data_IF_813284050826
#
_entry.id   IF_813284050826
#
_cell.length_a   1.000
_cell.length_b   1.000
_cell.length_c   1.000
_cell.angle_alpha   90.00
_cell.angle_beta   90.00
_cell.angle_gamma   90.00
#
_symmetry.space_group_name_H-M   'P 1'
#
loop_
_entity.id
_entity.type
_entity.pdbx_description
1 polymer ?
#
# COMPACT_ATOMS: atom_id res chain seq x y z
N UNK A 1 -23.32 9.17 -1.93
CA UNK A 1 -22.82 10.33 -1.84
C UNK A 1 -21.35 10.57 -2.40
N UNK A 2 -21.10 11.84 -3.12
CA UNK A 2 -20.27 12.21 -3.78
C UNK A 2 -19.04 13.12 -2.92
N UNK A 3 -18.45 12.82 -2.38
CA UNK A 3 -17.20 14.04 -2.14
C UNK A 3 -16.54 14.29 -3.02
N UNK A 4 -16.64 15.28 -3.35
CA UNK A 4 -15.83 16.00 -4.65
C UNK A 4 -14.70 16.34 -4.00
N UNK A 5 -13.45 15.54 -4.74
CA UNK A 5 -12.54 15.89 -4.10
C UNK A 5 -11.37 16.19 -4.92
N UNK A 6 -11.93 16.43 -6.34
CA UNK A 6 -10.57 16.51 -7.14
C UNK A 6 -10.28 18.12 -7.61
N UNK A 7 -11.23 19.66 -7.63
CA UNK A 7 -11.06 20.97 -7.66
C UNK A 7 -10.41 21.20 -6.20
N UNK A 8 -11.06 21.10 -5.07
CA UNK A 8 -10.76 21.31 -3.92
C UNK A 8 -9.26 20.86 -3.58
N UNK A 9 -9.06 19.57 -3.45
CA UNK A 9 -8.10 19.11 -3.04
C UNK A 9 -6.56 19.24 -4.00
N UNK A 10 -6.39 19.56 -5.20
CA UNK A 10 -5.57 20.03 -6.42
C UNK A 10 -4.92 21.49 -5.94
N UNK A 11 -6.13 22.43 -5.16
CA UNK A 11 -6.06 24.12 -4.96
C UNK A 11 -4.94 23.84 -3.80
N UNK A 12 -5.55 22.90 -2.28
CA UNK A 12 -4.71 22.50 -1.23
C UNK A 12 -3.48 21.99 -1.32
N UNK A 13 -3.43 21.05 -2.32
CA UNK A 13 -2.08 20.09 -2.21
C UNK A 13 -1.08 21.29 -2.85
N UNK A 14 -1.18 22.30 -3.78
CA UNK A 14 -0.57 23.33 -3.85
C UNK A 14 -0.01 24.18 -3.17
N UNK A 15 -0.18 24.49 -1.67
CA UNK A 15 -0.62 25.03 -1.00
C UNK A 15 0.59 24.29 0.37
N UNK A 16 0.46 23.19 0.27
CA UNK A 16 1.08 22.30 1.22
C UNK A 16 2.65 22.47 1.05
N UNK A 17 3.38 22.05 2.27
CA UNK A 17 4.82 22.29 2.41
C UNK A 17 5.16 21.41 3.79
N UNK A 18 5.39 20.00 3.41
CA UNK A 18 6.02 18.87 4.04
C UNK A 18 7.22 19.27 4.48
N UNK A 19 7.78 19.08 5.61
CA UNK A 19 8.61 19.43 6.79
C UNK A 19 8.43 18.42 7.97
N UNK A 20 9.27 18.11 8.21
CA UNK A 20 9.53 17.25 9.87
C UNK A 20 8.38 17.39 10.93
N UNK A 21 7.86 16.72 11.29
CA UNK A 21 6.65 17.34 12.27
C UNK A 21 7.63 17.66 13.46
N UNK A 22 8.79 17.34 13.95
CA UNK A 22 9.52 17.37 15.12
C UNK A 22 11.11 17.27 14.48
N UNK A 23 11.76 18.58 15.18
CA UNK A 23 13.42 17.95 15.65
C UNK A 23 13.51 16.83 15.92
N UNK A 24 12.62 16.09 16.61
CA UNK A 24 13.08 14.83 17.31
C UNK A 24 12.97 13.50 16.42
N UNK A 25 12.59 13.76 15.11
CA UNK A 25 12.07 12.94 14.20
C UNK A 25 13.66 13.06 13.23
N UNK A 26 14.38 13.97 13.04
CA UNK A 26 15.32 14.49 12.62
C UNK A 26 16.81 13.44 13.46
N UNK A 27 15.97 13.21 15.28
CA UNK A 27 17.33 12.46 16.14
C UNK A 27 17.10 11.56 16.20
N UNK A 28 16.43 10.72 15.63
CA UNK A 28 15.89 9.20 16.01
C UNK A 28 16.13 8.20 15.09
N UNK A 29 17.04 7.78 15.35
CA UNK A 29 18.53 6.56 14.76
C UNK A 29 17.65 5.42 14.64
N UNK A 30 16.55 5.35 14.20
CA UNK A 30 15.70 3.65 13.63
C UNK A 30 16.25 3.90 12.14
N UNK A 31 16.82 4.23 11.50
CA UNK A 31 17.06 4.15 9.67
C UNK A 31 18.22 5.04 9.66
N UNK A 32 18.70 5.80 10.13
CA UNK A 32 19.81 6.55 9.55
C UNK A 32 20.88 7.06 10.48
N UNK A 33 21.89 6.94 10.46
CA UNK A 33 23.29 7.60 11.12
C UNK A 33 23.20 8.69 11.58
N UNK A 34 23.75 9.27 12.56
CA UNK A 34 23.23 10.54 13.38
C UNK A 34 23.99 11.89 12.78
N UNK A 35 25.04 11.49 12.06
CA UNK A 35 25.84 12.56 10.76
C UNK A 35 24.92 12.52 9.45
N UNK A 36 24.08 12.25 9.43
CA UNK A 36 23.36 12.27 7.97
C UNK A 36 21.71 12.40 8.05
N UNK A 37 21.25 13.46 9.45
CA UNK A 37 19.89 13.80 9.50
C UNK A 37 19.84 15.35 9.13
N UNK A 38 19.40 15.46 7.70
CA UNK A 38 19.27 16.59 6.96
C UNK A 38 17.92 16.13 7.05
N UNK A 39 17.47 17.62 7.29
CA UNK A 39 15.72 18.05 6.98
C UNK A 39 15.57 18.44 5.84
N UNK A 40 14.14 18.16 5.75
CA UNK A 40 13.85 17.96 4.45
C UNK A 40 12.52 18.70 4.44
N UNK A 41 12.46 19.63 2.71
CA UNK A 41 11.28 20.25 2.44
C UNK A 41 10.63 19.65 1.25
N UNK A 42 9.65 19.51 1.04
CA UNK A 42 9.05 19.38 -0.50
C UNK A 42 7.39 20.29 -0.90
N UNK A 43 7.04 20.34 -1.80
CA UNK A 43 6.53 21.14 -2.10
C UNK A 43 5.63 20.60 -3.31
N UNK A 44 4.49 20.53 -3.08
CA UNK A 44 3.32 19.69 -4.27
C UNK A 44 3.05 20.69 -5.52
N UNK A 45 4.29 20.64 -6.14
CA UNK A 45 3.88 21.77 -7.61
C UNK A 45 4.42 21.02 -9.04
N UNK A 46 3.46 21.55 -9.90
CA UNK A 46 3.88 20.71 -10.86
C UNK A 46 3.01 19.86 -11.66
N UNK A 47 3.66 19.31 -12.57
CA UNK A 47 2.61 18.04 -13.00
C UNK A 47 2.50 16.82 -12.05
N UNK A 48 3.57 16.30 -11.09
CA UNK A 48 3.56 15.70 -10.66
C UNK A 48 3.01 15.38 -8.77
N UNK A 49 2.31 16.55 -9.06
CA UNK A 49 2.06 17.01 -7.53
C UNK A 49 1.11 15.95 -6.97
N UNK A 50 0.12 15.55 -7.89
CA UNK A 50 -1.08 14.99 -6.96
C UNK A 50 -0.33 13.25 -6.89
N UNK A 51 0.90 13.16 -7.92
CA UNK A 51 1.46 11.52 -7.68
C UNK A 51 2.22 11.74 -5.79
N UNK A 52 3.25 12.80 -5.99
CA UNK A 52 4.23 12.91 -5.05
C UNK A 52 3.09 13.40 -3.63
N UNK A 53 1.82 14.00 -3.72
CA UNK A 53 0.95 14.03 -2.23
C UNK A 53 0.26 12.63 -2.29
N UNK A 54 0.07 11.94 -3.06
CA UNK A 54 -0.12 10.14 -2.96
C UNK A 54 0.79 9.30 -2.07
N UNK A 55 2.48 9.84 -2.33
CA UNK A 55 3.14 9.44 -1.97
C UNK A 55 4.41 10.00 -0.56
N UNK A 56 3.60 11.02 0.03
CA UNK A 56 3.85 11.62 1.29
C UNK A 56 2.74 11.30 2.29
N UNK A 57 3.14 11.57 3.62
CA UNK A 57 2.41 11.23 4.93
C UNK A 57 1.50 12.04 4.49
N UNK A 58 1.24 13.13 3.70
CA UNK A 58 0.02 13.75 4.21
C UNK A 58 -1.21 13.18 3.43
N UNK A 59 -1.12 11.94 2.13
CA UNK A 59 -2.33 11.52 1.94
C UNK A 59 -3.08 10.91 3.27
N UNK A 60 -2.47 10.64 4.03
CA UNK A 60 -2.94 10.41 5.64
C UNK A 60 -3.91 11.01 5.79
N UNK A 61 -3.92 12.26 5.97
CA UNK A 61 -4.35 13.15 6.68
C UNK A 61 -5.79 13.45 6.13
N UNK A 62 -6.09 13.20 4.63
CA UNK A 62 -7.06 13.16 3.40
C UNK A 62 -7.50 11.65 3.33
N UNK A 63 -7.49 10.84 4.03
CA UNK A 63 -7.76 9.78 4.21
C UNK A 63 -8.58 9.77 5.42
N UNK A 64 -7.89 10.03 6.91
CA UNK A 64 -8.57 10.44 7.98
C UNK A 64 -9.89 11.51 7.95
N UNK A 65 -9.65 12.81 6.95
CA UNK A 65 -10.69 13.24 6.37
C UNK A 65 -12.02 12.75 6.07
N UNK A 66 -11.92 12.09 5.17
CA UNK A 66 -12.71 11.03 4.37
C UNK A 66 -13.36 10.42 5.32
N UNK A 67 -12.91 9.39 5.98
CA UNK A 67 -13.48 8.94 7.05
C UNK A 67 -13.95 9.69 8.04
N UNK A 68 -13.66 10.53 8.71
CA UNK A 68 -14.79 11.33 9.40
C UNK A 68 -15.71 11.73 8.75
N UNK A 69 -15.49 12.63 7.58
CA UNK A 69 -16.72 12.80 6.92
C UNK A 69 -17.70 11.73 6.56
N UNK A 70 -17.18 10.33 6.18
CA UNK A 70 -18.24 9.02 6.46
C UNK A 70 -18.88 8.96 7.65
N UNK A 71 -18.09 8.88 8.60
CA UNK A 71 -18.89 8.47 9.85
C UNK A 71 -19.62 9.82 10.88
N UNK A 72 -19.37 11.08 10.06
CA UNK A 72 -20.05 12.05 10.33
C UNK A 72 -22.07 12.53 9.63
N UNK A 73 -22.08 11.68 8.66
CA UNK A 73 -23.01 11.87 7.04
C UNK A 73 -23.53 10.24 6.91
N UNK A 74 -23.39 9.22 7.51
CA UNK A 74 -23.51 8.09 7.73
C UNK A 74 -23.88 7.19 8.61
N UNK A 75 -25.39 6.68 9.35
CA UNK A 75 -25.58 5.61 10.55
C UNK A 75 -24.80 4.66 10.93
N UNK A 76 -23.13 4.58 10.48
CA UNK A 76 -22.33 3.68 10.76
C UNK A 76 -22.77 3.19 12.12
N UNK A 77 -22.12 2.52 12.67
CA UNK A 77 -22.36 1.87 14.16
C UNK A 77 -23.50 2.47 15.24
N UNK A 78 -24.71 2.90 14.15
CA UNK A 78 -25.70 3.57 14.70
C UNK A 78 -26.50 2.34 15.34
N UNK A 79 -26.96 1.25 15.01
CA UNK A 79 -28.09 0.18 14.98
C UNK A 79 -27.40 -1.13 15.54
N UNK A 80 -27.95 -2.19 15.22
CA UNK A 80 -27.16 -3.15 15.98
C UNK A 80 -26.84 -4.45 14.86
N UNK A 81 -26.68 -3.80 13.50
CA UNK A 81 -26.00 -4.32 11.85
C UNK A 81 -24.74 -3.93 12.68
N UNK A 82 -23.75 -4.92 12.29
CA UNK A 82 -21.90 -4.68 12.38
C UNK A 82 -21.84 -4.13 10.72
N UNK A 83 -21.19 -3.06 11.20
CA UNK A 83 -20.72 -1.94 9.66
C UNK A 83 -19.05 -2.55 9.62
N UNK A 84 -18.80 -2.25 8.25
CA UNK A 84 -17.43 -2.62 8.36
C UNK A 84 -16.61 -0.99 6.90
N UNK A 85 -15.79 -0.76 8.23
CA UNK A 85 -15.18 0.48 7.79
C UNK A 85 -13.95 -0.05 7.29
N UNK A 86 -13.29 0.10 5.89
CA UNK A 86 -11.88 -0.29 5.81
C UNK A 86 -11.21 0.99 4.78
N UNK A 87 -10.35 1.59 5.72
CA UNK A 87 -8.86 2.28 5.61
C UNK A 87 -7.84 2.10 5.22
N UNK A 88 -7.81 2.60 4.13
CA UNK A 88 -5.95 2.45 3.60
C UNK A 88 -5.17 3.70 3.68
N UNK A 89 -4.03 3.64 4.54
CA UNK A 89 -3.44 4.67 4.88
C UNK A 89 -2.14 4.15 4.51
N UNK A 90 -0.94 5.19 3.56
CA UNK A 90 0.42 4.91 3.05
C UNK A 90 1.30 5.29 3.85
N UNK A 91 2.62 4.15 4.06
CA UNK A 91 3.32 4.14 5.06
C UNK A 91 4.75 3.81 4.49
N UNK A 92 4.49 3.85 3.14
CA UNK A 92 5.69 4.12 1.98
C UNK A 92 6.74 4.70 2.05
N UNK A 93 7.59 4.60 1.37
CA UNK A 93 8.72 6.08 0.99
C UNK A 93 8.21 6.94 -0.01
N UNK A 94 8.90 8.17 0.34
CA UNK A 94 8.19 9.43 -0.95
C UNK A 94 8.87 8.93 -2.07
N UNK A 95 7.86 9.44 -2.99
CA UNK A 95 8.80 9.60 -4.60
C UNK A 95 8.49 7.74 -4.91
N UNK A 96 8.25 6.65 -3.89
CA UNK A 96 8.93 5.52 -4.33
C UNK A 96 10.16 5.16 -4.14
N UNK A 97 11.08 6.40 -3.50
CA UNK A 97 12.29 6.24 -3.72
C UNK A 97 13.05 5.04 -2.59
N UNK A 98 14.00 4.52 -2.85
CA UNK A 98 14.92 3.62 -1.99
C UNK A 98 15.10 4.39 -0.17
N UNK A 99 14.93 3.68 0.38
CA UNK A 99 15.18 4.42 2.23
C UNK A 99 15.93 5.31 2.56
N UNK A 100 17.02 4.66 1.61
CA UNK A 100 18.42 5.08 2.25
C UNK A 100 18.37 6.80 1.49
N UNK A 101 17.79 7.09 0.56
CA UNK A 101 17.79 8.20 -0.30
C UNK A 101 16.72 9.18 0.69
N UNK A 102 15.87 8.38 1.01
CA UNK A 102 14.18 9.14 1.75
C UNK A 102 13.73 8.78 3.76
N UNK A 103 15.35 8.23 3.86
CA UNK A 103 15.13 7.99 5.65
C UNK A 103 14.30 9.05 6.59
N UNK A 104 14.34 10.26 6.31
CA UNK A 104 14.20 11.54 7.09
C UNK A 104 12.40 11.17 6.84
N UNK A 105 11.96 11.20 5.73
CA UNK A 105 10.68 11.10 5.15
C UNK A 105 9.98 9.87 5.88
N UNK A 106 10.78 8.75 5.48
CA UNK A 106 10.01 7.60 6.21
C UNK A 106 9.69 7.76 7.57
N UNK A 107 10.39 7.92 7.83
CA UNK A 107 10.61 8.26 9.97
C UNK A 107 9.22 9.32 10.12
N UNK A 108 9.31 10.21 9.64
CA UNK A 108 8.29 11.36 9.98
C UNK A 108 6.85 11.03 9.26
N UNK A 109 6.29 10.00 8.18
CA UNK A 109 5.62 9.24 7.94
C UNK A 109 4.70 8.19 8.93
N UNK A 110 5.90 7.72 9.47
CA UNK A 110 5.38 7.05 11.06
C UNK A 110 4.57 7.56 12.04
N UNK A 111 5.70 8.53 12.41
CA UNK A 111 5.14 9.43 13.16
C UNK A 111 4.03 10.03 12.83
N UNK A 112 3.63 10.45 11.64
CA UNK A 112 2.38 11.25 11.73
C UNK A 112 1.10 9.79 11.36
N UNK A 113 1.95 9.20 10.64
CA UNK A 113 0.25 7.86 10.85
C UNK A 113 0.09 7.48 12.32
N UNK A 114 1.20 7.42 12.83
CA UNK A 114 0.96 7.20 14.47
C UNK A 114 -0.11 8.05 14.86
N UNK A 115 -0.11 9.52 14.87
CA UNK A 115 -1.16 10.56 15.25
C UNK A 115 -2.32 10.32 14.58
N UNK A 116 -2.13 10.12 13.42
CA UNK A 116 -3.46 9.93 12.31
C UNK A 116 -4.34 8.42 12.58
N UNK A 117 -4.07 7.33 13.45
CA UNK A 117 -4.79 6.53 14.20
C UNK A 117 -5.36 6.96 15.75
N UNK A 118 -4.03 7.79 15.76
CA UNK A 118 -4.86 8.14 17.61
C UNK A 118 -6.23 8.62 17.24
N UNK A 119 -6.11 9.73 16.07
CA UNK A 119 -7.15 10.93 15.69
C UNK A 119 -8.27 9.48 15.64
N UNK A 120 -7.84 8.51 14.42
CA UNK A 120 -9.30 7.35 13.82
C UNK A 120 -10.00 7.25 15.21
N UNK A 121 -8.96 6.37 16.05
CA UNK A 121 -9.98 5.93 17.10
C UNK A 121 -10.21 6.63 18.22
N UNK A 122 -9.88 8.44 18.30
CA UNK A 122 -11.25 9.31 19.28
C UNK A 122 -12.03 9.48 18.37
N UNK A 123 -12.38 9.25 17.03
CA UNK A 123 -13.49 10.07 16.35
C UNK A 123 -14.20 8.27 16.81
N UNK A 124 -13.53 7.37 16.31
CA UNK A 124 -14.88 6.01 16.70
C UNK A 124 -15.16 5.73 18.00
N UNK A 125 -14.23 6.14 18.66
CA UNK A 125 -14.75 6.18 20.30
C UNK A 125 -16.19 6.96 20.64
N UNK A 126 -15.86 8.14 19.92
CA UNK A 126 -16.89 9.40 20.33
C UNK A 126 -18.21 9.20 19.08
N UNK A 127 -18.01 8.61 17.99
CA UNK A 127 -19.44 7.83 17.27
C UNK A 127 -19.50 6.44 17.80
N UNK A 128 -19.54 5.57 17.88
CA UNK A 128 -20.04 4.47 18.27
C UNK A 128 -19.46 3.88 19.88
N UNK A 129 -18.71 4.54 20.79
CA UNK A 129 -18.58 4.24 21.59
C UNK A 129 -17.43 3.55 22.31
N UNK A 130 -16.53 3.53 23.17
CA UNK A 130 -15.41 2.37 23.61
C UNK A 130 -15.84 1.30 23.74
N UNK A 131 -14.56 0.58 23.24
CA UNK A 131 -15.65 -1.09 23.56
C UNK A 131 -16.45 -1.71 21.87
N UNK A 132 -16.74 -0.94 21.67
CA UNK A 132 -18.44 -1.04 20.39
C UNK A 132 -17.21 -1.52 19.41
N UNK A 133 -16.34 -1.32 18.98
CA UNK A 133 -15.25 -1.34 17.85
C UNK A 133 -14.54 -2.77 18.16
N UNK A 134 -13.97 -3.13 16.91
CA UNK A 134 -12.74 -3.74 16.90
C UNK A 134 -12.02 -3.09 15.63
N UNK A 135 -10.70 -2.58 16.05
CA UNK A 135 -9.64 -2.23 14.81
C UNK A 135 -8.74 -3.24 14.79
N UNK A 136 -8.73 -3.20 13.42
CA UNK A 136 -7.35 -4.28 13.28
C UNK A 136 -6.96 -3.58 11.96
N UNK A 137 -5.52 -3.62 12.54
CA UNK A 137 -3.93 -3.10 11.50
C UNK A 137 -3.15 -4.00 10.95
N UNK A 138 -3.31 -4.04 9.81
CA UNK A 138 -2.12 -4.94 8.84
C UNK A 138 -1.87 -4.54 7.63
N UNK A 139 -0.62 -5.11 7.44
CA UNK A 139 0.27 -4.33 6.07
C UNK A 139 -0.41 -5.16 4.69
N UNK A 140 -0.18 -4.24 3.50
CA UNK A 140 -0.56 -4.90 2.61
C UNK A 140 1.09 -5.39 1.71
N UNK A 141 1.91 -5.32 2.26
CA UNK A 141 3.05 -5.78 1.61
C UNK A 141 4.39 -5.44 3.09
N UNK A 142 5.70 -5.83 2.30
CA UNK A 142 7.10 -5.45 2.91
C UNK A 142 7.58 -4.25 2.51
N UNK A 143 8.29 -3.43 2.48
CA UNK A 143 9.55 -2.77 2.13
C UNK A 143 10.16 -3.71 1.92
N UNK A 144 10.58 -3.83 0.25
CA UNK A 144 11.64 -4.44 0.29
C UNK A 144 13.23 -3.46 0.73
N UNK A 145 13.85 -4.37 1.82
CA UNK A 145 15.22 -4.30 1.86
C UNK A 145 15.87 -4.05 0.62
N UNK A 146 17.08 -2.91 0.52
CA UNK A 146 18.16 -2.61 -0.08
C UNK A 146 18.28 -3.72 -0.68
N UNK A 147 18.34 -3.86 -1.87
CA UNK A 147 18.87 -5.18 -2.77
C UNK A 147 20.28 -5.06 -2.01
N UNK A 148 21.04 -6.26 -1.30
CA UNK A 148 22.00 -6.63 -0.56
C UNK A 148 22.96 -7.15 -1.96
N UNK A 149 23.86 -6.49 -2.58
CA UNK A 149 24.53 -7.16 -3.57
C UNK A 149 24.80 -8.14 -3.28
N UNK A 150 24.69 -9.85 -3.48
CA UNK A 150 24.76 -10.83 -2.55
C UNK A 150 26.30 -11.62 -3.35
N UNK A 151 26.58 -10.73 -4.94
CA UNK A 151 27.53 -11.16 -5.62
C UNK A 151 28.74 -11.10 -5.25
N UNK A 152 29.10 -10.37 -4.17
CA UNK A 152 30.45 -9.96 -3.22
C UNK A 152 30.01 -11.41 -2.58
N UNK A 153 29.71 -12.08 -2.06
CA UNK A 153 29.47 -13.29 -1.43
C UNK A 153 28.97 -14.51 -2.29
N UNK A 154 29.41 -14.88 -3.74
CA UNK A 154 29.53 -15.61 -4.89
C UNK A 154 27.94 -16.49 -4.34
N UNK A 155 26.80 -15.78 -4.01
CA UNK A 155 25.22 -15.93 -3.82
C UNK A 155 25.08 -15.69 -5.08
N UNK A 156 24.40 -16.89 -6.39
CA UNK A 156 23.57 -16.51 -7.09
C UNK A 156 22.58 -15.89 -6.96
N UNK A 157 22.24 -15.17 -7.39
CA UNK A 157 21.36 -14.24 -7.17
C UNK A 157 20.42 -14.07 -8.89
N UNK A 158 19.11 -13.84 -8.76
CA UNK A 158 18.49 -13.56 -9.96
C UNK A 158 17.16 -12.80 -10.45
N UNK A 159 16.25 -12.13 -10.92
CA UNK A 159 15.57 -11.70 -10.89
C UNK A 159 14.41 -11.98 -11.57
N UNK A 160 13.23 -13.14 -9.96
CA UNK A 160 11.89 -13.55 -10.64
C UNK A 160 10.97 -12.44 -11.45
N UNK A 161 10.65 -13.24 -12.35
CA UNK A 161 9.69 -12.49 -13.28
C UNK A 161 8.44 -13.43 -13.89
N UNK A 162 7.35 -12.76 -12.43
CA UNK A 162 6.32 -13.21 -12.62
C UNK A 162 5.34 -13.62 -14.29
N UNK A 163 5.85 -12.81 -14.93
CA UNK A 163 5.44 -12.66 -16.59
C UNK A 163 5.75 -13.61 -17.25
N UNK A 164 7.04 -14.23 -16.87
CA UNK A 164 7.50 -15.08 -18.26
C UNK A 164 7.65 -16.55 -17.14
N UNK A 165 7.28 -16.67 -15.84
CA UNK A 165 6.91 -17.43 -14.97
C UNK A 165 5.14 -18.15 -15.32
N UNK A 166 4.25 -16.63 -16.06
CA UNK A 166 3.01 -17.33 -16.45
C UNK A 166 2.81 -17.64 -18.14
N UNK A 167 3.56 -17.27 -18.62
CA UNK A 167 4.28 -17.32 -20.16
C UNK A 167 4.58 -19.16 -20.67
N UNK A 168 5.95 -19.42 -19.58
CA UNK A 168 6.41 -21.17 -19.21
C UNK A 168 5.73 -21.77 -18.67
N UNK A 169 4.37 -21.80 -18.21
CA UNK A 169 3.85 -22.49 -17.18
C UNK A 169 2.48 -22.55 -18.17
N UNK A 170 2.11 -21.68 -18.77
CA UNK A 170 1.03 -21.79 -19.93
C UNK A 170 1.54 -22.56 -21.12
N UNK A 171 2.77 -22.59 -21.67
CA UNK A 171 3.15 -23.36 -22.38
C UNK A 171 3.36 -24.56 -21.96
N UNK A 172 4.09 -25.03 -20.85
CA UNK A 172 3.70 -26.29 -20.60
C UNK A 172 2.45 -26.80 -20.28
N UNK A 173 1.68 -26.43 -19.97
CA UNK A 173 0.15 -26.62 -19.95
C UNK A 173 -0.23 -26.82 -20.83
N UNK A 174 -0.20 -26.38 -21.80
CA UNK A 174 -0.20 -26.28 -22.99
C UNK A 174 -0.01 -27.66 -23.89
N UNK A 175 1.22 -28.03 -23.79
CA UNK A 175 2.02 -29.23 -24.09
C UNK A 175 1.24 -30.39 -23.77
N UNK A 176 1.10 -30.15 -22.31
CA UNK A 176 0.12 -31.33 -21.15
C UNK A 176 -0.99 -32.00 -21.93
N UNK A 177 -1.41 -30.47 -22.05
CA UNK A 177 -3.77 -30.48 -22.30
C UNK A 177 -4.28 -30.33 -23.44
N UNK A 178 -2.73 -29.54 -24.73
CA UNK A 178 -3.58 -29.22 -25.68
C UNK A 178 -3.77 -27.38 -25.74
N UNK A 179 -4.06 -27.66 -26.72
CA UNK A 179 -4.04 -25.61 -26.59
C UNK A 179 -5.00 -25.44 -26.30
N UNK A 180 -4.59 -24.05 -26.08
CA UNK A 180 -5.46 -22.81 -24.91
C UNK A 180 -4.60 -22.36 -23.95
N UNK A 181 -5.42 -21.04 -23.68
CA UNK A 181 -5.39 -20.26 -22.52
C UNK A 181 -5.18 -20.61 -21.26
N UNK A 182 -4.30 -20.91 -20.59
CA UNK A 182 -5.02 -22.01 -18.93
C UNK A 182 -4.55 -21.38 -17.71
N UNK A 183 -3.55 -19.98 -18.50
CA UNK A 183 -2.97 -18.65 -17.03
C UNK A 183 -3.61 -18.05 -17.83
N UNK A 184 -5.21 -16.94 -16.69
CA UNK A 184 -5.74 -16.33 -17.65
C UNK A 184 -5.60 -15.13 -17.03
N UNK A 185 -4.39 -14.29 -15.86
CA UNK A 185 -3.71 -13.36 -15.80
C UNK A 185 -3.30 -13.92 -14.47
N UNK A 186 -2.63 -12.53 -14.47
CA UNK A 186 -1.34 -12.91 -13.12
C UNK A 186 -1.40 -11.22 -11.63
N UNK A 187 -1.27 -11.20 -10.64
CA UNK A 187 -1.61 -9.86 -10.30
C UNK A 187 -0.52 -10.75 -8.74
N UNK A 188 0.59 -9.70 -8.83
CA UNK A 188 1.68 -9.55 -8.14
C UNK A 188 2.36 -10.62 -8.22
N UNK A 189 2.62 -11.69 -7.06
CA UNK A 189 3.46 -12.94 -6.76
C UNK A 189 1.82 -13.99 -7.07
N UNK A 190 0.87 -13.98 -7.84
CA UNK A 190 -0.32 -14.81 -8.12
C UNK A 190 -0.41 -15.29 -9.55
N UNK A 191 -0.72 -16.53 -9.59
CA UNK A 191 -1.06 -16.45 -11.19
C UNK A 191 -2.44 -17.34 -11.30
N UNK A 192 -3.44 -16.88 -11.80
CA UNK A 192 -4.56 -17.21 -11.78
C UNK A 192 -5.02 -18.33 -13.38
N UNK A 193 -5.37 -19.31 -13.23
CA UNK A 193 -5.99 -20.41 -14.20
C UNK A 193 -7.41 -19.78 -14.31
N UNK A 194 -7.24 -20.62 -15.90
CA UNK A 194 -8.54 -20.60 -16.66
C UNK A 194 -9.61 -21.66 -15.90
N UNK A 195 -10.10 -21.62 -15.30
CA UNK A 195 -11.32 -22.21 -14.59
C UNK A 195 -11.98 -22.83 -15.54
N UNK A 196 -12.72 -21.73 -16.14
CA UNK A 196 -13.59 -22.40 -17.86
C UNK A 196 -13.49 -23.01 -18.51
N UNK A 197 -11.88 -22.90 -19.07
CA UNK A 197 -10.86 -23.99 -19.95
C UNK A 197 -11.13 -24.84 -19.40
N UNK A 198 -10.56 -25.10 -18.44
CA UNK A 198 -10.24 -26.38 -17.07
C UNK A 198 -11.60 -27.16 -17.22
N UNK A 199 -12.09 -26.49 -17.33
CA UNK A 199 -14.04 -26.94 -17.09
C UNK A 199 -14.58 -27.72 -18.48
N UNK A 200 -14.33 -26.85 -19.11
CA UNK A 200 -14.51 -26.84 -20.65
C UNK A 200 -13.94 -28.21 -21.43
N UNK A 201 -12.66 -28.34 -20.88
CA UNK A 201 -12.04 -29.71 -21.38
C UNK A 201 -11.90 -30.70 -20.29
N UNK A 202 -12.75 -30.90 -19.34
CA UNK A 202 -13.54 -31.69 -18.16
C UNK A 202 -11.93 -32.15 -17.38
N UNK A 203 -10.68 -31.62 -17.04
CA UNK A 203 -9.41 -31.47 -16.39
C UNK A 203 -9.73 -31.47 -15.06
N UNK A 204 -8.99 -31.94 -14.71
CA UNK A 204 -9.35 -32.39 -13.02
C UNK A 204 -8.22 -30.90 -12.53
N UNK A 205 -8.76 -30.11 -11.57
CA UNK A 205 -7.98 -28.95 -11.06
C UNK A 205 -7.42 -29.20 -10.39
N UNK A 206 -7.13 -30.30 -9.52
CA UNK A 206 -5.73 -30.78 -8.06
C UNK A 206 -4.75 -31.29 -9.33
N UNK A 207 -5.26 -31.74 -10.55
CA UNK A 207 -3.91 -32.17 -11.29
C UNK A 207 -3.65 -31.48 -11.64
N UNK A 208 -4.33 -30.26 -12.54
CA UNK A 208 -3.73 -28.84 -13.14
C UNK A 208 -2.47 -28.27 -11.87
N UNK A 209 -3.32 -27.95 -10.99
CA UNK A 209 -2.66 -27.45 -10.21
C UNK A 209 -1.42 -28.21 -9.34
N UNK A 210 -1.40 -29.29 -9.37
CA UNK A 210 0.09 -30.31 -9.04
C UNK A 210 0.99 -30.12 -10.05
N UNK A 211 0.41 -29.66 -10.96
CA UNK A 211 1.72 -29.73 -12.44
C UNK A 211 1.89 -28.26 -12.98
N UNK A 212 1.27 -27.31 -12.11
CA UNK A 212 1.85 -25.82 -11.88
C UNK A 212 2.60 -25.77 -11.48
#
# INVERSE_FOLDING_TARGET
MRYDVSDRLSGRISELSWTPISPIVENFNFFISPQESKGFTHKFTGDRKIYEFKTSAYVNDEVNRFAKHCLDHTELGEDLVTDFLSLTYYAGTFDHKPVAEVPVELQDTYVRLDLELAELITMLEKKVGAGRFLLVVTSTGYTDDEITDFSKYRIPTGTFSVTRASALLNMYLMAVYGQGQYVETEFGSQLFLNQKLIEDKQLNLSDVLTRA
#
